data_IF_207612712307
#
_entry.id   IF_207612712307
#
_cell.length_a   1.000
_cell.length_b   1.000
_cell.length_c   1.000
_cell.angle_alpha   90.00
_cell.angle_beta   90.00
_cell.angle_gamma   90.00
#
_symmetry.space_group_name_H-M   'P 1'
#
loop_
_entity.id
_entity.type
_entity.pdbx_description
1 polymer ?
#
# COMPACT_ATOMS: atom_id res chain seq x y z
N UNK A 1 5.74 27.21 -12.15
CA UNK A 1 5.15 25.83 -12.77
C UNK A 1 5.59 24.44 -12.27
N UNK A 2 4.62 23.52 -12.17
CA UNK A 2 5.00 22.28 -11.23
C UNK A 2 4.64 21.01 -11.97
N UNK A 3 5.20 20.03 -11.72
CA UNK A 3 5.38 18.65 -12.47
C UNK A 3 4.27 17.98 -11.53
N UNK A 4 3.08 17.28 -12.35
CA UNK A 4 2.31 15.97 -11.85
C UNK A 4 2.12 15.13 -12.35
N UNK A 5 2.61 14.19 -10.96
CA UNK A 5 3.40 12.87 -11.18
C UNK A 5 2.08 11.97 -11.24
N UNK A 6 2.24 11.41 -12.09
CA UNK A 6 0.88 10.43 -12.46
C UNK A 6 1.82 8.92 -12.95
N UNK A 7 3.08 8.64 -11.83
CA UNK A 7 3.81 7.35 -12.07
C UNK A 7 3.59 6.47 -11.13
N UNK A 8 3.47 4.72 -11.79
CA UNK A 8 3.02 4.26 -10.48
C UNK A 8 4.44 2.86 -10.20
N UNK A 9 5.09 2.48 -9.50
CA UNK A 9 5.77 1.47 -9.13
C UNK A 9 7.23 2.13 -8.98
N UNK A 10 8.22 1.02 -9.45
CA UNK A 10 9.53 1.12 -9.14
C UNK A 10 9.87 3.03 -10.35
N UNK A 11 10.61 3.71 -9.54
CA UNK A 11 11.07 4.79 -10.19
C UNK A 11 10.04 5.99 -10.14
N UNK A 12 9.00 5.68 -9.72
CA UNK A 12 7.71 6.65 -9.72
C UNK A 12 7.33 6.72 -8.03
N UNK A 13 7.00 6.14 -7.79
CA UNK A 13 6.53 6.08 -6.15
C UNK A 13 7.70 5.36 -4.90
N UNK A 14 9.10 4.90 -5.19
CA UNK A 14 10.03 4.82 -4.83
C UNK A 14 10.99 6.05 -3.88
N UNK A 15 10.40 7.39 -4.57
CA UNK A 15 11.38 8.43 -4.02
C UNK A 15 12.81 8.91 -5.29
N UNK A 16 12.77 7.79 -6.77
CA UNK A 16 13.49 8.15 -7.52
C UNK A 16 13.46 9.29 -7.91
N UNK A 17 12.43 9.68 -8.61
CA UNK A 17 11.73 10.81 -9.49
C UNK A 17 11.66 12.10 -8.41
N UNK A 18 10.88 11.75 -7.06
CA UNK A 18 11.11 12.67 -6.40
C UNK A 18 12.15 13.41 -5.89
N UNK A 19 13.29 12.30 -5.52
CA UNK A 19 14.68 13.26 -5.80
C UNK A 19 14.78 13.94 -6.50
N UNK A 20 14.75 13.41 -7.98
CA UNK A 20 15.13 14.11 -9.36
C UNK A 20 14.56 15.34 -9.30
N UNK A 21 13.14 15.64 -9.00
CA UNK A 21 12.55 16.72 -8.92
C UNK A 21 13.23 18.01 -7.84
N UNK A 22 13.67 17.27 -7.09
CA UNK A 22 14.28 18.18 -5.46
C UNK A 22 15.31 18.61 -6.05
N UNK A 23 16.42 17.12 -6.69
CA UNK A 23 17.65 18.41 -7.03
C UNK A 23 17.52 19.45 -8.46
N UNK A 24 16.95 19.48 -9.12
CA UNK A 24 16.36 20.00 -10.10
C UNK A 24 15.43 21.59 -9.88
N UNK A 25 15.08 21.63 -8.46
CA UNK A 25 14.75 22.45 -8.00
C UNK A 25 12.83 22.54 -8.22
N UNK A 26 12.21 21.57 -9.14
CA UNK A 26 11.20 21.65 -9.63
C UNK A 26 10.06 21.40 -8.42
N UNK A 27 9.11 22.20 -8.35
CA UNK A 27 7.80 21.40 -7.45
C UNK A 27 7.04 20.48 -7.84
N UNK A 28 6.33 19.77 -7.17
CA UNK A 28 5.61 17.92 -7.40
C UNK A 28 4.91 18.11 -6.91
N UNK A 29 4.02 17.15 -7.78
CA UNK A 29 2.25 16.86 -6.49
C UNK A 29 2.17 15.57 -5.75
N UNK A 30 3.49 15.27 -5.51
CA UNK A 30 3.16 13.60 -4.57
C UNK A 30 4.52 13.89 -2.88
N UNK A 31 3.89 12.28 -1.99
CA UNK A 31 4.97 12.85 -1.52
C UNK A 31 6.44 12.87 -1.81
N UNK A 32 7.10 13.69 -0.79
CA UNK A 32 8.63 13.70 -0.66
C UNK A 32 9.57 12.49 -1.06
N UNK A 33 10.79 12.51 -0.99
CA UNK A 33 11.87 11.32 -1.37
C UNK A 33 11.30 10.22 0.14
N UNK A 34 11.54 10.93 1.03
CA UNK A 34 11.38 9.98 2.46
C UNK A 34 10.29 8.87 2.48
N UNK A 35 9.26 9.85 2.68
CA UNK A 35 7.71 9.04 2.74
C UNK A 35 7.71 8.47 1.30
N UNK A 36 8.08 8.29 0.29
CA UNK A 36 7.78 7.59 -1.36
C UNK A 36 8.53 6.34 -1.11
N UNK A 37 10.03 6.61 -0.58
CA UNK A 37 11.02 5.12 -0.24
C UNK A 37 10.33 4.61 1.16
N UNK A 38 9.95 5.18 2.09
CA UNK A 38 9.42 4.07 3.06
C UNK A 38 8.03 3.41 2.26
N UNK A 39 7.06 4.32 1.64
CA UNK A 39 5.89 3.84 1.56
C UNK A 39 6.14 2.55 0.48
N UNK A 40 6.85 2.76 -0.11
CA UNK A 40 7.34 1.46 -1.23
C UNK A 40 8.06 0.31 -0.96
N UNK A 41 8.67 0.34 0.15
CA UNK A 41 9.31 -0.91 0.67
C UNK A 41 8.39 -1.44 2.20
N UNK A 42 7.83 -2.34 1.82
CA UNK A 42 6.68 -3.07 3.15
C UNK A 42 7.54 -3.40 4.19
N UNK A 43 9.20 -3.87 3.94
CA UNK A 43 10.02 -4.20 5.29
C UNK A 43 10.03 -2.94 6.45
N UNK A 44 10.20 -1.54 5.64
CA UNK A 44 10.58 -0.55 6.23
C UNK A 44 9.19 0.12 6.51
N UNK A 45 8.62 0.20 5.93
CA UNK A 45 7.45 0.98 5.94
C UNK A 45 6.86 0.21 7.15
N UNK A 46 6.80 -0.89 7.63
CA UNK A 46 5.95 -1.95 8.54
C UNK A 46 6.89 -1.59 9.86
N UNK A 47 7.98 -1.49 9.86
CA UNK A 47 8.93 -1.31 11.00
C UNK A 47 8.58 0.37 11.87
N UNK A 48 8.42 1.04 10.78
CA UNK A 48 8.07 2.19 11.09
C UNK A 48 6.78 2.68 11.54
N UNK A 49 5.66 1.85 11.01
CA UNK A 49 4.28 2.22 11.35
C UNK A 49 4.39 1.28 12.70
N UNK A 50 4.87 -0.10 13.05
CA UNK A 50 5.39 -0.65 14.07
C UNK A 50 5.76 0.68 15.06
N UNK A 51 6.81 1.28 15.01
CA UNK A 51 7.87 1.91 15.80
C UNK A 51 6.28 3.41 16.53
N UNK A 52 5.22 3.07 16.15
CA UNK A 52 4.58 4.59 16.34
C UNK A 52 3.50 4.21 16.94
N UNK A 53 3.59 2.56 17.24
CA UNK A 53 2.12 1.87 17.54
C UNK A 53 1.15 1.45 16.52
N UNK A 54 0.79 1.80 15.26
CA UNK A 54 0.35 1.17 14.42
C UNK A 54 -0.25 0.34 14.13
N UNK A 55 -1.29 0.05 13.84
CA UNK A 55 -1.56 -2.03 13.83
C UNK A 55 -1.08 -2.20 12.50
N UNK A 56 0.15 -3.05 12.39
CA UNK A 56 0.25 -3.96 11.31
C UNK A 56 0.20 -5.66 11.62
N UNK A 57 0.32 -6.15 11.01
CA UNK A 57 -0.20 -7.60 10.64
C UNK A 57 1.80 -8.41 11.25
N UNK A 58 1.59 -9.38 12.31
CA UNK A 58 3.31 -9.58 12.26
C UNK A 58 3.58 -10.33 11.22
N UNK A 59 5.21 -9.83 11.19
CA UNK A 59 5.61 -10.30 10.04
C UNK A 59 7.03 -10.22 10.12
N UNK A 60 7.87 -11.30 9.76
CA UNK A 60 9.07 -11.37 9.46
C UNK A 60 10.39 -10.94 7.93
N UNK A 61 10.95 -10.96 7.94
CA UNK A 61 11.88 -11.00 6.80
C UNK A 61 12.87 -11.47 6.73
N UNK A 62 13.77 -11.87 5.64
CA UNK A 62 14.87 -12.03 5.34
C UNK A 62 15.54 -11.87 3.79
N UNK A 63 16.91 -11.86 3.09
CA UNK A 63 17.18 -11.30 2.42
C UNK A 63 17.37 -13.13 1.43
N UNK A 64 17.49 -12.52 0.23
CA UNK A 64 17.87 -13.77 -1.08
C UNK A 64 18.95 -14.53 -0.44
N UNK A 65 19.76 -14.00 -0.21
CA UNK A 65 21.10 -14.69 0.01
C UNK A 65 20.77 -15.41 1.32
N UNK A 66 20.03 -14.75 2.82
CA UNK A 66 20.24 -16.00 3.65
C UNK A 66 19.14 -17.03 3.42
N UNK A 67 17.83 -17.16 2.47
CA UNK A 67 17.18 -17.97 2.28
C UNK A 67 17.89 -19.19 1.48
N UNK A 68 18.72 -18.70 0.10
CA UNK A 68 19.68 -19.24 -0.21
C UNK A 68 20.75 -20.37 0.84
N UNK A 69 21.25 -19.36 1.47
CA UNK A 69 22.22 -20.43 2.56
C UNK A 69 21.73 -21.58 3.33
N UNK A 70 20.63 -20.80 4.24
CA UNK A 70 19.83 -21.94 5.01
C UNK A 70 18.18 -21.21 4.79
N UNK A 71 17.65 -22.20 3.90
CA UNK A 71 16.18 -22.31 4.01
C UNK A 71 15.49 -22.88 5.43
N UNK A 72 16.18 -24.22 5.86
CA UNK A 72 15.52 -24.61 6.96
C UNK A 72 15.61 -23.23 8.44
N UNK A 73 16.33 -22.46 8.22
CA UNK A 73 16.62 -21.58 9.60
C UNK A 73 15.44 -20.58 9.07
N UNK A 74 15.63 -20.03 7.72
CA UNK A 74 14.17 -19.15 7.24
C UNK A 74 12.82 -19.48 7.68
N UNK A 75 12.65 -20.58 7.36
CA UNK A 75 11.55 -22.00 7.69
C UNK A 75 11.02 -21.86 8.93
N UNK A 76 11.93 -22.02 10.23
CA UNK A 76 11.79 -22.35 10.99
C UNK A 76 11.44 -20.87 11.92
N UNK A 77 12.08 -19.75 11.17
CA UNK A 77 11.92 -18.51 12.00
C UNK A 77 10.32 -18.06 11.50
N UNK A 78 9.53 -18.39 10.37
CA UNK A 78 8.86 -18.16 9.80
C UNK A 78 7.30 -18.74 10.58
N UNK A 79 8.16 -20.00 10.63
CA UNK A 79 7.03 -20.80 11.57
C UNK A 79 6.76 -20.52 12.79
N UNK A 80 7.69 -20.38 13.83
CA UNK A 80 8.17 -20.09 15.02
C UNK A 80 7.69 -18.70 15.51
N UNK A 81 7.60 -17.42 14.80
CA UNK A 81 7.11 -16.53 14.84
C UNK A 81 5.77 -15.80 14.03
N UNK A 82 4.94 -16.39 13.31
CA UNK A 82 3.79 -16.28 12.59
C UNK A 82 3.18 -17.21 12.45
N UNK A 83 3.37 -18.82 12.31
CA UNK A 83 2.53 -20.12 11.84
C UNK A 83 1.71 -19.77 10.32
N UNK A 84 1.20 -20.81 10.03
CA UNK A 84 0.66 -20.89 8.69
C UNK A 84 -1.00 -20.19 9.24
N UNK A 85 -1.74 -19.43 7.78
CA UNK A 85 -1.10 -19.47 7.03
C UNK A 85 -0.76 -18.27 6.62
N UNK A 86 0.30 -18.14 5.94
CA UNK A 86 1.52 -16.89 5.32
C UNK A 86 1.23 -16.16 3.96
N UNK A 87 1.31 -15.04 3.95
CA UNK A 87 1.99 -14.45 2.66
C UNK A 87 3.20 -13.93 2.65
N UNK A 88 3.75 -14.58 1.51
CA UNK A 88 5.04 -14.09 1.30
C UNK A 88 5.43 -13.16 -0.20
N UNK A 89 6.04 -11.91 0.18
CA UNK A 89 6.05 -10.73 -0.96
C UNK A 89 7.25 -10.21 -0.77
N UNK A 90 7.80 -10.05 -2.31
CA UNK A 90 8.79 -9.29 -2.01
C UNK A 90 8.42 -7.84 -1.79
N UNK A 91 9.69 -7.15 -1.21
CA UNK A 91 9.70 -5.94 -0.23
C UNK A 91 9.63 -4.66 -1.36
N UNK A 92 9.84 -4.26 -2.51
CA UNK A 92 9.95 -3.04 -3.38
C UNK A 92 8.45 -3.59 -4.56
N UNK A 93 7.49 -4.61 -4.49
CA UNK A 93 6.97 -4.24 -5.73
C UNK A 93 5.51 -4.37 -5.35
N UNK A 94 4.86 -3.61 -5.90
CA UNK A 94 3.36 -3.52 -6.14
C UNK A 94 2.35 -4.62 -7.04
N UNK A 95 1.26 -4.05 -7.06
CA UNK A 95 0.41 -4.97 -8.06
C UNK A 95 0.15 -6.85 -7.29
N UNK A 96 0.47 -6.84 -6.49
CA UNK A 96 0.72 -8.59 -6.06
C UNK A 96 1.83 -9.20 -7.16
N UNK A 97 2.46 -8.62 -7.68
CA UNK A 97 3.56 -8.90 -8.27
C UNK A 97 4.38 -10.24 -7.58
N UNK A 98 4.72 -11.42 -7.54
CA UNK A 98 5.53 -12.29 -7.06
C UNK A 98 4.91 -12.29 -5.41
N UNK A 99 4.04 -12.04 -4.79
CA UNK A 99 2.97 -12.36 -3.62
C UNK A 99 2.56 -14.12 -4.23
N UNK A 100 3.14 -14.59 -2.74
CA UNK A 100 2.87 -16.41 -2.66
C UNK A 100 2.13 -16.45 -1.67
N UNK A 101 0.71 -17.38 -1.28
CA UNK A 101 0.23 -17.58 0.05
C UNK A 101 0.62 -19.57 0.46
N UNK A 102 1.07 -19.37 1.76
CA UNK A 102 1.70 -20.57 1.89
C UNK A 102 0.38 -21.45 2.91
N UNK A 103 0.32 -22.16 3.18
CA UNK A 103 -0.27 -23.21 4.11
C UNK A 103 0.61 -23.86 4.76
N UNK A 104 1.53 -24.61 4.18
CA UNK A 104 2.40 -25.54 4.33
C UNK A 104 3.64 -25.10 4.33
N UNK A 105 5.24 -26.07 4.59
CA UNK A 105 6.34 -25.75 4.63
C UNK A 105 6.64 -26.22 3.00
N UNK A 106 5.65 -26.68 2.00
CA UNK A 106 6.19 -26.86 0.96
C UNK A 106 6.05 -25.78 0.00
N UNK A 107 4.44 -25.20 -0.11
CA UNK A 107 3.97 -24.22 -0.10
C UNK A 107 4.76 -22.86 0.10
N UNK A 108 5.37 -22.66 1.16
CA UNK A 108 5.97 -21.89 1.83
C UNK A 108 7.75 -22.02 1.08
N UNK A 109 7.83 -23.18 0.63
CA UNK A 109 9.54 -22.74 -0.25
C UNK A 109 8.83 -22.41 -1.64
N UNK A 110 8.10 -22.81 -1.97
CA UNK A 110 7.60 -22.34 -3.30
C UNK A 110 7.06 -20.89 -3.81
N UNK A 111 7.12 -20.37 -2.53
CA UNK A 111 6.02 -19.30 -2.69
C UNK A 111 7.39 -18.54 -2.64
N UNK A 112 8.10 -19.14 -1.22
CA UNK A 112 9.99 -17.84 -1.11
C UNK A 112 10.61 -17.78 -2.44
N UNK A 113 10.68 -18.89 -3.57
CA UNK A 113 11.19 -18.87 -4.70
C UNK A 113 10.59 -17.90 -5.91
N UNK A 114 9.39 -18.00 -5.67
CA UNK A 114 9.07 -17.00 -6.29
C UNK A 114 9.46 -15.74 -6.06
N UNK A 115 8.89 -15.15 -4.81
CA UNK A 115 9.48 -14.04 -4.06
C UNK A 115 11.28 -13.60 -4.33
N UNK A 116 11.54 -14.74 -4.15
CA UNK A 116 13.25 -14.19 -4.29
C UNK A 116 13.67 -14.05 -5.88
N UNK A 117 12.95 -14.92 -6.60
CA UNK A 117 13.47 -14.27 -7.89
C UNK A 117 13.04 -12.59 -8.65
N UNK A 118 11.90 -12.69 -7.40
CA UNK A 118 11.70 -10.89 -7.62
C UNK A 118 12.48 -9.45 -6.95
N UNK A 119 12.83 -10.19 -6.20
CA UNK A 119 12.99 -9.16 -5.19
C UNK A 119 15.08 -9.69 -3.84
N UNK A 120 15.19 -8.86 -3.67
CA UNK A 120 16.70 -9.56 -2.95
C UNK A 120 15.79 -9.57 -1.46
N UNK A 121 14.88 -9.02 -1.19
CA UNK A 121 14.38 -8.34 -0.02
C UNK A 121 13.06 -9.60 0.31
N UNK A 122 12.92 -9.87 1.43
CA UNK A 122 11.32 -11.16 1.24
C UNK A 122 10.78 -10.55 2.21
N UNK A 123 9.37 -10.52 2.48
CA UNK A 123 8.08 -10.38 3.71
C UNK A 123 8.02 -11.39 3.94
N UNK A 124 7.82 -12.00 5.01
CA UNK A 124 6.78 -13.17 5.23
C UNK A 124 5.87 -12.36 6.59
N UNK A 125 5.19 -12.54 6.03
CA UNK A 125 3.59 -12.09 6.92
C UNK A 125 2.12 -13.00 7.39
N UNK A 126 1.88 -13.05 8.80
CA UNK A 126 0.43 -13.27 8.92
C UNK A 126 -0.23 -13.40 7.69
N UNK A 127 -0.99 -14.09 7.44
CA UNK A 127 -2.48 -14.47 6.27
C UNK A 127 -3.31 -14.54 7.31
N UNK A 128 -4.50 -13.44 6.82
CA UNK A 128 -5.88 -13.39 7.43
C UNK A 128 -6.75 -13.99 6.62
N UNK A 129 -7.65 -15.24 7.56
CA UNK A 129 -8.57 -15.41 7.09
C UNK A 129 -9.76 -14.97 6.89
N UNK A 130 -10.61 -14.77 6.14
CA UNK A 130 -11.63 -14.37 5.37
C UNK A 130 -11.59 -12.78 6.05
N UNK A 131 -10.09 -11.67 5.03
CA UNK A 131 -9.93 -10.56 4.92
C UNK A 131 -11.25 -9.69 4.80
N UNK A 132 -11.24 -8.55 5.17
CA UNK A 132 -12.01 -7.58 4.75
C UNK A 132 -10.95 -6.33 4.42
N UNK A 133 -11.12 -6.23 2.84
CA UNK A 133 -10.00 -4.94 2.56
C UNK A 133 -11.08 -3.48 2.44
N UNK A 134 -10.12 -2.50 3.28
CA UNK A 134 -10.74 -1.44 3.52
C UNK A 134 -9.87 -0.24 2.74
N UNK A 135 -9.70 0.56 1.78
CA UNK A 135 -9.01 1.74 1.57
C UNK A 135 -9.75 2.98 1.78
N UNK A 136 -8.92 3.85 2.58
CA UNK A 136 -8.96 5.57 2.97
C UNK A 136 -7.60 6.05 2.50
N UNK A 137 -8.45 7.60 1.63
CA UNK A 137 -7.39 7.92 1.15
C UNK A 137 -7.32 9.59 2.17
N UNK A 138 -5.99 9.61 1.93
CA UNK A 138 -5.26 11.21 2.57
C UNK A 138 -4.93 12.12 1.39
N UNK A 139 -5.61 13.50 1.90
CA UNK A 139 -5.47 14.61 0.97
C UNK A 139 -5.12 15.99 1.52
N UNK A 140 -3.64 16.45 1.10
CA UNK A 140 -3.35 17.27 2.18
C UNK A 140 -1.81 18.17 1.87
N UNK A 141 -1.03 18.62 3.17
CA UNK A 141 0.20 18.57 2.98
C UNK A 141 0.51 18.68 4.33
N UNK A 142 1.88 19.82 4.75
CA UNK A 142 2.52 19.64 5.92
C UNK A 142 1.07 20.22 7.27
N UNK A 143 0.15 20.97 6.30
CA UNK A 143 -0.89 21.76 7.47
C UNK A 143 -2.13 21.03 7.38
N UNK A 144 -2.07 20.74 6.29
CA UNK A 144 -3.92 20.03 6.54
C UNK A 144 -3.71 18.79 5.96
N UNK A 145 -4.80 17.58 6.51
CA UNK A 145 -4.84 16.44 6.17
C UNK A 145 -6.10 15.92 5.99
N UNK A 146 -6.71 15.99 5.13
CA UNK A 146 -8.25 15.24 4.17
C UNK A 146 -8.40 14.31 4.75
N UNK A 147 -8.63 13.30 5.37
CA UNK A 147 -9.19 11.89 4.82
C UNK A 147 -10.07 11.90 3.90
N UNK A 148 -10.22 11.12 3.22
CA UNK A 148 -11.44 10.63 2.29
C UNK A 148 -12.58 10.21 2.96
N UNK A 149 -13.77 9.16 2.24
CA UNK A 149 -14.30 8.32 3.12
C UNK A 149 -13.93 6.81 2.65
N UNK A 150 -14.31 6.00 3.35
CA UNK A 150 -13.49 4.87 3.19
C UNK A 150 -14.42 4.00 2.18
N UNK A 151 -13.50 3.03 1.59
CA UNK A 151 -13.76 2.33 0.22
C UNK A 151 -13.91 0.69 1.10
N UNK A 152 -14.89 0.26 0.60
CA UNK A 152 -14.68 -1.62 0.43
C UNK A 152 -14.25 -1.62 -1.24
N UNK A 153 -13.07 -2.23 -1.18
CA UNK A 153 -13.16 -2.86 -3.42
C UNK A 153 -13.71 -3.56 -3.41
N UNK A 154 -14.03 -4.10 -4.48
CA UNK A 154 -14.59 -5.32 -5.06
C UNK A 154 -13.95 -6.74 -4.33
N UNK A 155 -14.52 -8.21 -3.71
CA UNK A 155 -13.39 -8.35 -3.31
C UNK A 155 -13.59 -9.57 -4.84
N UNK A 156 -11.93 -9.71 -5.03
CA UNK A 156 -11.88 -11.18 -5.83
C UNK A 156 -12.05 -12.51 -5.39
N UNK A 157 -13.23 -13.28 -5.60
CA UNK A 157 -13.31 -14.36 -4.31
C UNK A 157 -12.24 -15.74 -4.88
N UNK A 158 -11.20 -14.78 -5.67
CA UNK A 158 -10.40 -16.06 -5.18
C UNK A 158 -8.85 -15.05 -5.69
N UNK A 159 -7.65 -15.17 -5.25
CA UNK A 159 -6.34 -14.67 -5.45
C UNK A 159 -6.19 -14.78 -6.88
N UNK A 160 -6.70 -13.83 -7.60
CA UNK A 160 -6.16 -13.91 -8.63
C UNK A 160 -4.88 -13.78 -8.98
N UNK A 161 -3.67 -14.32 -9.69
CA UNK A 161 -2.49 -13.47 -10.17
C UNK A 161 -2.37 -12.55 -11.37
N UNK A 162 -0.93 -11.60 -10.82
CA UNK A 162 -1.31 -10.69 -12.12
C UNK A 162 -2.21 -11.28 -13.46
N UNK A 163 -1.15 -12.03 -13.80
CA UNK A 163 -1.75 -12.88 -15.16
C UNK A 163 -3.16 -12.58 -15.25
N UNK A 164 -3.76 -13.39 -14.66
CA UNK A 164 -5.51 -13.31 -14.25
C UNK A 164 -5.91 -11.90 -14.13
N UNK A 165 -5.75 -11.04 -13.42
CA UNK A 165 -5.81 -9.29 -13.03
C UNK A 165 -5.94 -8.75 -14.71
N UNK A 166 -4.78 -9.43 -15.24
CA UNK A 166 -4.04 -8.23 -16.33
C UNK A 166 -4.07 -8.40 -18.00
N UNK A 167 -3.84 -10.22 -18.64
CA UNK A 167 -3.87 -10.78 -19.51
C UNK A 167 -4.99 -11.87 -19.76
N UNK A 168 -6.14 -11.87 -18.91
CA UNK A 168 -6.58 -13.03 -19.58
C UNK A 168 -8.14 -12.04 -19.24
N UNK A 169 -8.12 -10.84 -19.61
CA UNK A 169 -9.32 -9.57 -19.69
C UNK A 169 -9.79 -10.19 -21.63
N UNK A 170 -10.59 -11.36 -21.70
CA UNK A 170 -11.45 -11.29 -22.30
C UNK A 170 -12.31 -9.97 -22.12
N UNK A 171 -12.47 -9.44 -23.56
CA UNK A 171 -12.98 -7.80 -23.69
C UNK A 171 -14.58 -7.77 -23.36
N UNK A 172 -15.04 -8.79 -22.14
CA UNK A 172 -16.21 -8.10 -21.64
C UNK A 172 -15.75 -7.57 -20.47
N UNK A 173 -16.07 -6.37 -20.65
CA UNK A 173 -15.41 -4.71 -20.18
C UNK A 173 -16.03 -5.33 -18.51
N UNK A 174 -14.83 -4.42 -17.46
CA UNK A 174 -15.24 -3.81 -16.07
C UNK A 174 -16.17 -3.96 -15.52
N UNK A 175 -16.99 -4.51 -16.09
CA UNK A 175 -18.61 -4.46 -15.44
C UNK A 175 -18.31 -5.00 -13.98
N UNK A 176 -18.76 -4.07 -13.36
CA UNK A 176 -18.84 -3.74 -11.85
C UNK A 176 -18.80 -4.60 -10.78
N UNK A 177 -17.87 -4.98 -10.50
CA UNK A 177 -17.53 -5.55 -9.17
C UNK A 177 -18.05 -3.90 -8.56
N UNK A 178 -18.74 -4.54 -7.42
CA UNK A 178 -19.60 -3.42 -6.51
C UNK A 178 -18.33 -2.79 -6.06
N UNK A 179 -17.65 -1.97 -5.99
CA UNK A 179 -17.25 -0.86 -4.96
C UNK A 179 -18.35 -0.38 -4.16
N UNK A 180 -18.12 -0.44 -3.06
CA UNK A 180 -19.05 0.76 -1.61
C UNK A 180 -18.26 1.74 -1.20
N UNK A 181 -18.53 2.46 -1.47
CA UNK A 181 -18.58 3.83 -1.28
C UNK A 181 -19.54 4.74 -0.44
N UNK A 182 -19.93 4.87 0.55
CA UNK A 182 -18.89 4.83 1.75
C UNK A 182 -18.70 3.25 2.10
N UNK A 183 -17.76 2.08 2.33
CA UNK A 183 -17.75 1.27 3.17
C UNK A 183 -18.86 1.03 4.15
N UNK A 184 -19.24 -0.69 3.92
CA UNK A 184 -20.20 -1.00 4.86
C UNK A 184 -19.83 -1.17 6.38
N UNK A 185 -18.95 -0.28 7.02
CA UNK A 185 -18.67 -0.59 8.18
C UNK A 185 -19.07 0.34 9.28
N UNK A 186 -18.92 0.07 10.65
CA UNK A 186 -19.50 0.92 11.95
C UNK A 186 -18.87 2.47 11.30
N UNK A 187 -19.32 3.15 12.15
CA UNK A 187 -18.93 4.61 12.25
C UNK A 187 -17.82 4.62 12.82
N UNK A 188 -17.40 3.68 14.14
CA UNK A 188 -16.01 3.98 14.77
C UNK A 188 -15.20 3.75 14.25
N UNK A 189 -15.33 2.37 13.30
CA UNK A 189 -14.37 1.72 12.51
C UNK A 189 -13.79 2.66 10.97
N UNK A 190 -14.65 3.64 10.86
CA UNK A 190 -14.89 4.21 10.10
C UNK A 190 -13.60 5.59 10.65
N UNK A 191 -14.43 5.82 11.90
CA UNK A 191 -13.67 7.19 12.06
C UNK A 191 -11.79 6.87 12.42
N UNK A 192 -11.84 5.26 12.99
CA UNK A 192 -10.19 4.81 13.32
C UNK A 192 -9.64 4.73 12.44
N UNK A 193 -10.13 4.53 11.10
CA UNK A 193 -9.27 4.19 9.91
C UNK A 193 -8.76 5.13 9.18
N UNK A 194 -9.94 6.55 9.16
CA UNK A 194 -9.67 7.42 9.00
C UNK A 194 -8.45 8.41 9.92
N UNK A 195 -8.48 8.10 11.16
CA UNK A 195 -7.48 8.63 11.88
C UNK A 195 -6.38 8.28 12.04
N UNK A 196 -6.13 6.58 11.38
CA UNK A 196 -4.32 6.39 11.09
C UNK A 196 -3.91 6.71 9.75
N UNK A 197 -4.83 7.22 8.66
CA UNK A 197 -4.85 7.16 7.52
C UNK A 197 -3.72 8.92 7.59
N UNK A 198 -4.61 9.86 8.86
CA UNK A 198 -4.14 11.05 9.14
C UNK A 198 -2.83 10.64 9.47
N UNK A 199 -2.71 9.80 10.53
CA UNK A 199 -1.44 9.92 11.36
C UNK A 199 -0.38 9.39 10.43
N UNK A 200 -0.28 8.23 9.63
CA UNK A 200 0.51 7.73 8.78
C UNK A 200 0.50 8.96 7.89
N UNK A 201 -0.40 10.04 6.86
CA UNK A 201 0.25 10.83 6.11
C UNK A 201 0.88 12.17 6.73
N UNK A 202 0.81 11.98 8.00
CA UNK A 202 1.56 13.26 8.84
C UNK A 202 2.91 12.73 9.16
N UNK A 203 3.25 11.54 9.90
CA UNK A 203 4.65 10.85 10.28
C UNK A 203 5.59 10.70 8.92
N UNK A 204 4.75 10.33 7.72
CA UNK A 204 5.49 10.16 6.25
C UNK A 204 5.86 11.62 5.88
N UNK A 205 5.16 12.62 6.44
CA UNK A 205 5.58 14.41 5.50
C UNK A 205 4.80 14.24 4.24
N UNK A 206 3.95 13.66 4.01
CA UNK A 206 3.50 13.06 2.95
C UNK A 206 2.54 14.73 2.37
N UNK A 207 2.89 14.87 0.63
CA UNK A 207 2.16 15.71 -0.19
C UNK A 207 1.18 15.16 -0.49
N UNK A 208 0.26 16.21 -1.49
CA UNK A 208 -0.70 15.58 -2.55
C UNK A 208 -1.82 14.61 -1.78
N UNK A 209 -1.93 13.54 -2.75
CA UNK A 209 -2.93 12.38 -2.01
C UNK A 209 -2.28 11.04 -2.01
N UNK A 210 -2.44 10.35 -1.13
CA UNK A 210 -2.41 9.01 -0.28
C UNK A 210 -3.25 8.09 -0.50
N UNK A 211 -2.97 6.98 -0.60
CA UNK A 211 -3.92 5.82 -0.06
C UNK A 211 -3.61 5.15 0.67
N UNK A 212 -3.89 4.77 2.06
CA UNK A 212 -4.07 3.44 2.87
C UNK A 212 -4.74 2.37 2.47
N UNK A 213 -4.24 1.38 2.39
CA UNK A 213 -5.06 0.05 2.06
C UNK A 213 -5.00 -0.77 4.08
N UNK A 214 -6.28 -1.16 3.95
CA UNK A 214 -6.03 -1.47 5.68
C UNK A 214 -7.31 -3.12 5.22
N UNK A 215 -6.73 -4.07 6.16
CA UNK A 215 -7.57 -5.50 6.53
C UNK A 215 -7.76 -5.44 7.15
N UNK A 216 -9.15 -5.45 7.78
CA UNK A 216 -10.07 -6.16 8.76
C UNK A 216 -9.91 -7.55 9.07
N UNK A 217 -9.95 -7.91 10.38
CA UNK A 217 -10.13 -9.23 10.92
C UNK A 217 -11.01 -8.92 12.32
N UNK A 218 -12.52 -9.41 11.71
CA UNK A 218 -13.42 -9.10 12.44
C UNK A 218 -13.42 -7.57 12.91
N UNK A 219 -13.03 -6.89 14.39
CA UNK A 219 -13.11 -5.37 14.19
C UNK A 219 -11.52 -5.41 14.50
N UNK A 220 -10.97 -6.04 14.06
CA UNK A 220 -9.39 -5.67 14.30
C UNK A 220 -9.13 -4.81 12.79
N UNK A 221 -8.16 -3.57 13.03
CA UNK A 221 -7.69 -3.19 11.99
C UNK A 221 -6.21 -3.14 11.78
N UNK A 222 -5.74 -3.55 10.47
CA UNK A 222 -4.27 -3.45 9.86
C UNK A 222 -4.03 -2.66 8.79
N UNK A 223 -2.68 -2.27 9.45
CA UNK A 223 -2.91 -1.18 8.26
C UNK A 223 -2.07 -2.17 7.43
N UNK A 224 -2.20 -2.56 6.19
CA UNK A 224 -1.53 -3.65 4.97
C UNK A 224 -0.64 -3.31 3.81
N UNK A 225 -0.39 -1.10 3.39
CA UNK A 225 0.35 -1.08 2.83
C UNK A 225 -0.22 0.86 2.66
N UNK A 226 0.80 1.34 2.08
CA UNK A 226 0.34 2.91 1.30
C UNK A 226 0.80 2.91 0.26
N UNK A 227 -0.05 3.78 -1.03
CA UNK A 227 0.16 3.76 -2.03
C UNK A 227 0.66 5.81 -2.06
N UNK A 228 1.96 5.45 -2.44
CA UNK A 228 1.87 7.31 -2.65
C UNK A 228 1.76 8.28 -3.70
N UNK A 229 1.38 7.17 -4.76
CA UNK A 229 0.48 7.97 -5.90
C UNK A 229 -0.40 7.29 -6.52
N UNK A 230 -1.79 7.16 -5.68
CA UNK A 230 -2.65 6.08 -5.95
C UNK A 230 -3.02 6.07 -7.39
N UNK A 231 -3.96 5.47 -7.67
CA UNK A 231 -4.57 5.08 -9.12
C UNK A 231 -5.49 5.87 -9.35
N UNK A 232 -5.35 6.87 -10.55
CA UNK A 232 -6.72 7.99 -10.71
C UNK A 232 -6.50 8.98 -9.38
N UNK A 233 -5.41 8.99 -8.72
CA UNK A 233 -5.25 10.12 -7.74
C UNK A 233 -6.41 9.73 -6.46
N UNK A 234 -6.95 8.39 -6.26
CA UNK A 234 -7.87 8.58 -5.48
C UNK A 234 -8.95 9.04 -5.88
N UNK A 235 -9.35 10.03 -6.80
CA UNK A 235 -10.18 11.21 -6.78
C UNK A 235 -11.38 10.46 -6.73
N UNK A 236 -12.18 8.67 -6.73
CA UNK A 236 -13.31 8.56 -6.31
C UNK A 236 -13.95 8.79 -4.92
N UNK A 237 -13.18 8.66 -3.81
CA UNK A 237 -13.35 8.58 -2.99
C UNK A 237 -13.81 9.88 -2.32
N UNK A 238 -13.16 11.43 -2.95
CA UNK A 238 -13.45 13.14 -2.72
C UNK A 238 -14.58 13.27 -3.65
N UNK A 239 -15.00 12.44 -4.54
CA UNK A 239 -16.39 12.82 -5.69
C UNK A 239 -17.33 13.12 -4.26
N UNK A 240 -17.78 12.17 -3.80
CA UNK A 240 -18.67 11.99 -2.63
C UNK A 240 -18.98 12.95 -1.93
N UNK A 241 -18.17 13.50 -1.35
CA UNK A 241 -17.55 14.44 -0.97
C UNK A 241 -17.70 16.08 -1.10
N UNK A 242 -18.29 16.33 -2.61
CA UNK A 242 -18.36 17.39 -3.21
C UNK A 242 -16.86 18.10 -3.61
N UNK A 243 -15.76 16.88 -3.99
CA UNK A 243 -14.39 17.15 -4.38
C UNK A 243 -14.32 17.13 -5.69
N UNK A 244 -14.77 17.72 -6.81
CA UNK A 244 -14.60 16.96 -8.00
C UNK A 244 -12.74 16.73 -8.55
N UNK A 245 -12.89 15.91 -9.52
CA UNK A 245 -11.92 16.00 -9.75
C UNK A 245 -10.81 16.93 -10.18
N UNK A 246 -11.47 17.78 -10.70
CA UNK A 246 -10.83 19.39 -11.37
C UNK A 246 -10.70 20.05 -10.11
N UNK A 247 -11.22 19.64 -8.92
CA UNK A 247 -10.59 20.54 -7.54
C UNK A 247 -9.64 19.88 -6.83
N UNK A 248 -10.02 18.31 -6.92
CA UNK A 248 -8.77 17.61 -6.38
C UNK A 248 -7.10 17.96 -7.43
N UNK A 249 -7.20 18.02 -8.00
CA UNK A 249 -6.20 18.55 -9.26
C UNK A 249 -5.39 19.91 -9.12
N UNK A 250 -6.98 20.54 -8.63
CA UNK A 250 -6.03 22.02 -8.40
C UNK A 250 -5.29 22.65 -6.90
N UNK A 251 -5.88 21.55 -5.88
CA UNK A 251 -5.70 21.26 -4.92
C UNK A 251 -3.50 20.84 -4.94
N UNK A 252 -3.38 19.39 -5.82
CA UNK A 252 -2.27 19.12 -5.62
C UNK A 252 -1.55 20.07 -6.74
N UNK A 253 -1.76 21.22 -7.45
CA UNK A 253 -0.80 22.07 -7.94
C UNK A 253 -0.48 22.78 -6.90
N UNK A 254 -1.35 22.97 -5.72
CA UNK A 254 -1.58 23.96 -4.81
C UNK A 254 -0.34 23.96 -3.57
N UNK A 255 -0.49 22.21 -3.34
CA UNK A 255 0.11 21.75 -2.50
C UNK A 255 1.56 21.50 -2.83
N UNK A 256 1.86 21.32 -4.46
CA UNK A 256 3.05 21.56 -4.66
C UNK A 256 3.93 22.84 -5.00
N UNK A 257 3.31 23.92 -4.95
CA UNK A 257 4.33 24.95 -4.53
C UNK A 257 4.47 25.59 -3.98
N UNK A 258 3.89 25.08 -2.62
CA UNK A 258 4.17 25.36 -1.19
C UNK A 258 4.94 24.58 -0.81
N UNK A 259 5.77 24.03 -1.28
CA UNK A 259 6.61 23.31 -0.80
C UNK A 259 6.42 22.08 0.30
N UNK A 260 7.34 22.09 0.59
CA UNK A 260 7.59 20.84 2.04
C UNK A 260 8.19 21.99 3.24
N UNK A 261 7.72 23.55 3.22
CA UNK A 261 7.45 24.15 4.48
C UNK A 261 7.35 23.85 5.52
#
# INVERSE_FOLDING_TARGET
>A
DCAILALHGMHGEDGTVQGLMELADIPYSSCGLVGSAVGMDKIVMKAVFKSMGLPVLPAVYCNRAEWQQDPQAVLAKAEGEIGYPMFIKPANLGSSIGIGKAVDPDGFRQAMEVAASFDRRILIERAVEHPVEINCACLGNSQEALPSLCEQPACWDTFLTFEEKYIRGDGKGMKSLSRQIPAPISPELTKQIQDYTVEVFRMLECKGVVRVDYILEGEQVYINEINTIPGSFAFYLYEPMGISFAALVDKLVAYAQQGLE
#
